data_IF_598748670595
#
_entry.id   IF_598748670595
#
_cell.length_a   1.000
_cell.length_b   1.000
_cell.length_c   1.000
_cell.angle_alpha   90.00
_cell.angle_beta   90.00
_cell.angle_gamma   90.00
#
_symmetry.space_group_name_H-M   'P 1'
#
loop_
_entity.id
_entity.type
_entity.pdbx_description
1 polymer ?
#
# COMPACT_ATOMS: atom_id res chain seq x y z
N UNK A 1 26.08 -18.39 -34.76
CA UNK A 1 25.10 -17.35 -35.58
C UNK A 1 23.78 -17.27 -34.39
N UNK A 2 23.50 -16.05 -33.40
CA UNK A 2 22.63 -15.92 -32.68
C UNK A 2 22.03 -14.58 -33.17
N UNK A 3 20.80 -14.74 -33.74
CA UNK A 3 20.16 -13.66 -34.25
C UNK A 3 18.14 -14.38 -34.05
N UNK A 4 17.30 -13.53 -33.30
CA UNK A 4 16.65 -12.48 -32.82
C UNK A 4 15.56 -13.15 -31.67
N UNK A 5 15.53 -12.34 -31.02
CA UNK A 5 15.01 -10.91 -30.52
C UNK A 5 13.58 -10.99 -30.42
N UNK A 6 13.25 -11.89 -29.49
CA UNK A 6 11.63 -11.67 -28.90
C UNK A 6 11.92 -10.41 -27.51
N UNK A 7 11.98 -9.01 -28.06
CA UNK A 7 11.80 -8.44 -26.66
C UNK A 7 10.36 -8.22 -26.10
N UNK A 8 10.20 -9.14 -25.72
CA UNK A 8 8.44 -9.18 -24.52
C UNK A 8 8.51 -7.15 -24.50
N UNK A 9 8.02 -6.99 -25.09
CA UNK A 9 7.37 -5.62 -25.01
C UNK A 9 6.45 -5.53 -23.40
N UNK A 10 7.36 -5.36 -22.51
CA UNK A 10 6.33 -4.90 -20.93
C UNK A 10 6.07 -3.53 -21.07
N UNK A 11 4.56 -3.98 -21.79
CA UNK A 11 3.20 -2.61 -21.40
C UNK A 11 3.61 -2.48 -19.78
N UNK A 12 4.77 -1.53 -20.14
CA UNK A 12 4.40 -0.74 -18.50
C UNK A 12 3.06 0.01 -18.77
N UNK A 13 1.97 -0.60 -17.72
CA UNK A 13 0.97 0.14 -16.95
C UNK A 13 1.26 0.86 -15.90
N UNK A 14 1.44 2.05 -16.49
CA UNK A 14 1.65 3.17 -15.55
C UNK A 14 0.13 3.53 -15.18
N UNK A 15 -0.04 2.55 -13.97
CA UNK A 15 -1.22 3.10 -12.89
C UNK A 15 -1.01 4.74 -12.65
N UNK A 16 -1.95 5.38 -13.62
CA UNK A 16 -1.75 6.94 -13.42
C UNK A 16 -2.39 6.89 -11.30
N UNK A 17 -1.48 7.36 -10.42
CA UNK A 17 -1.82 7.43 -9.43
C UNK A 17 -2.18 8.75 -9.35
N UNK A 18 -2.94 9.21 -8.54
CA UNK A 18 -3.99 10.32 -8.23
C UNK A 18 -3.12 11.33 -7.70
N UNK A 19 -2.56 12.40 -7.91
CA UNK A 19 -1.53 13.61 -7.49
C UNK A 19 -1.85 13.43 -5.88
N UNK A 20 -0.84 13.05 -5.24
CA UNK A 20 -0.86 13.08 -3.88
C UNK A 20 -1.02 11.58 -2.85
N UNK A 21 -1.40 10.56 -4.18
CA UNK A 21 -1.20 9.34 -3.51
C UNK A 21 0.10 8.54 -3.28
N UNK A 22 0.41 8.27 -1.82
CA UNK A 22 1.65 7.45 -1.32
C UNK A 22 1.89 6.21 -2.72
N UNK A 23 2.95 6.32 -3.24
CA UNK A 23 3.26 4.99 -4.33
C UNK A 23 3.22 3.67 -3.10
N UNK A 24 3.03 3.87 -1.86
CA UNK A 24 3.96 2.12 -1.30
C UNK A 24 2.29 1.54 -0.28
N UNK A 25 2.12 0.39 0.02
CA UNK A 25 1.39 -0.14 0.30
C UNK A 25 2.44 -0.40 2.02
N UNK A 26 1.92 0.12 2.95
CA UNK A 26 2.11 -0.01 4.63
C UNK A 26 1.20 -1.31 4.81
N UNK A 27 1.94 -1.82 5.92
CA UNK A 27 1.55 -3.26 7.04
C UNK A 27 1.16 -2.40 7.97
N UNK A 28 -0.19 -2.88 8.25
CA UNK A 28 -0.37 -2.65 10.09
C UNK A 28 -1.17 -3.67 10.57
N UNK A 29 -0.89 -3.77 12.27
CA UNK A 29 -1.67 -4.26 12.57
C UNK A 29 -3.45 -3.71 13.07
N UNK A 30 -4.26 -4.48 12.85
CA UNK A 30 -5.40 -3.94 13.97
C UNK A 30 -5.35 -4.29 15.66
N UNK A 31 -5.75 -3.35 15.72
CA UNK A 31 -6.21 -2.78 17.49
C UNK A 31 -7.33 -2.83 17.74
N UNK A 32 -7.15 -2.87 18.54
CA UNK A 32 -8.92 -2.24 19.79
C UNK A 32 -8.52 -1.18 20.68
N UNK A 33 -9.62 -0.32 20.21
CA UNK A 33 -9.46 0.98 21.38
C UNK A 33 -11.11 1.23 21.44
N UNK A 34 -11.44 2.04 22.40
CA UNK A 34 -13.14 2.23 22.68
C UNK A 34 -14.02 1.60 22.20
N UNK A 35 -14.17 0.03 21.56
CA UNK A 35 -14.78 -0.68 21.44
C UNK A 35 -14.60 -0.86 19.89
N UNK A 36 -13.91 0.11 19.31
CA UNK A 36 -13.87 0.03 17.72
C UNK A 36 -12.44 -0.58 17.28
N UNK A 37 -12.59 -1.08 16.16
CA UNK A 37 -10.99 -1.50 15.49
C UNK A 37 -10.53 -0.19 14.78
N UNK A 38 -9.23 -0.43 15.05
CA UNK A 38 -8.28 0.72 14.51
C UNK A 38 -7.12 0.71 13.92
N UNK A 39 -6.59 0.66 12.81
CA UNK A 39 -5.04 0.78 12.07
C UNK A 39 -4.22 2.25 12.47
N UNK A 40 -3.72 2.65 12.55
CA UNK A 40 -2.52 3.38 12.65
C UNK A 40 -1.59 3.67 11.68
N UNK A 41 -2.13 5.02 11.14
CA UNK A 41 -1.34 5.72 9.91
C UNK A 41 -0.12 5.65 10.03
N UNK A 42 1.24 5.05 9.95
CA UNK A 42 2.52 5.51 10.42
C UNK A 42 2.76 7.29 9.70
N UNK A 43 3.32 7.51 11.13
CA UNK A 43 3.75 9.16 10.96
C UNK A 43 4.46 9.51 9.90
N UNK A 44 5.22 8.51 9.16
CA UNK A 44 5.51 9.36 7.86
C UNK A 44 5.47 8.98 6.75
N UNK A 45 4.29 8.60 6.50
CA UNK A 45 3.16 8.14 5.82
C UNK A 45 2.58 9.35 5.73
N UNK A 46 1.79 9.85 6.76
CA UNK A 46 0.86 11.03 7.53
C UNK A 46 1.59 12.17 6.99
N UNK A 47 2.92 12.36 7.12
CA UNK A 47 3.56 13.48 6.43
C UNK A 47 4.24 13.51 5.66
N UNK A 48 4.58 12.69 4.39
CA UNK A 48 4.91 12.62 3.20
C UNK A 48 3.04 12.67 2.13
N UNK A 49 2.03 12.02 3.14
CA UNK A 49 0.69 12.39 2.32
C UNK A 49 0.06 14.12 2.86
N UNK A 50 0.61 14.62 3.63
CA UNK A 50 0.21 15.95 4.29
C UNK A 50 -1.21 16.04 5.11
N UNK A 51 -1.37 14.25 5.47
CA UNK A 51 -2.57 14.28 6.21
C UNK A 51 -2.72 14.62 7.69
N UNK A 52 -3.66 15.31 7.74
CA UNK A 52 -4.14 16.07 9.22
C UNK A 52 -5.04 15.48 10.38
N UNK A 53 -5.17 15.97 11.45
CA UNK A 53 -6.49 15.31 11.94
C UNK A 53 -7.77 16.66 11.81
N UNK A 54 -8.67 15.58 11.56
CA UNK A 54 -10.03 16.22 10.92
C UNK A 54 -10.17 15.76 9.73
N UNK A 55 -9.49 15.02 8.80
CA UNK A 55 -8.79 15.34 7.12
C UNK A 55 -9.78 13.64 7.19
N UNK A 56 -10.74 13.66 6.21
CA UNK A 56 -11.26 12.46 5.55
C UNK A 56 -10.15 11.70 4.21
N UNK A 57 -9.73 10.68 4.81
CA UNK A 57 -9.25 9.38 4.13
C UNK A 57 -10.16 7.93 3.46
N UNK A 58 -9.58 7.71 2.10
CA UNK A 58 -9.98 6.69 1.30
C UNK A 58 -9.15 5.87 1.99
N UNK A 59 -9.50 4.50 2.51
CA UNK A 59 -8.23 3.55 2.54
C UNK A 59 -8.77 2.38 1.77
N UNK A 60 -7.76 1.82 1.12
CA UNK A 60 -7.88 0.41 0.63
C UNK A 60 -7.01 -0.52 1.67
N UNK A 61 -8.03 -1.80 1.99
CA UNK A 61 -7.54 -2.50 3.29
C UNK A 61 -7.01 -3.97 2.57
N UNK A 62 -6.24 -4.75 2.49
CA UNK A 62 -5.84 -6.03 2.38
C UNK A 62 -5.69 -7.11 3.63
N UNK A 63 -6.30 -8.15 3.61
CA UNK A 63 -6.33 -8.68 4.56
C UNK A 63 -4.56 -9.15 4.63
N UNK A 64 -4.12 -9.69 5.04
CA UNK A 64 -2.78 -10.76 5.48
C UNK A 64 -2.80 -11.96 5.79
N UNK A 65 -3.03 -12.81 4.97
CA UNK A 65 -3.09 -14.20 5.78
C UNK A 65 -1.66 -14.41 6.66
N UNK A 66 -2.01 -14.89 7.40
CA UNK A 66 -0.59 -15.05 8.36
C UNK A 66 0.63 -16.31 7.69
N UNK A 67 1.74 -16.03 7.35
CA UNK A 67 2.56 -17.49 6.94
C UNK A 67 2.15 -18.07 7.72
N UNK A 68 2.00 -19.55 7.57
CA UNK A 68 1.88 -20.92 8.21
C UNK A 68 3.55 -21.23 8.68
N UNK A 69 3.55 -20.74 9.96
CA UNK A 69 4.83 -20.83 10.76
C UNK A 69 5.10 -22.51 10.98
N UNK A 70 5.52 -23.10 9.94
CA UNK A 70 6.58 -24.13 9.97
C UNK A 70 7.13 -24.92 11.02
N UNK A 71 6.59 -25.45 11.80
CA UNK A 71 7.13 -26.01 13.43
C UNK A 71 7.93 -27.03 12.60
#
# INVERSE_FOLDING_TARGET
MIEGGDSLRLSKRIVETPEGTYAGNFEARVRYLSSSLIVTIPVKVARELGIKLGDRVVIQVQKKEPRPVLT
#
